data_IF_059151460805
#
_entry.id   IF_059151460805
#
_cell.length_a   1.000
_cell.length_b   1.000
_cell.length_c   1.000
_cell.angle_alpha   90.00
_cell.angle_beta   90.00
_cell.angle_gamma   90.00
#
_symmetry.space_group_name_H-M   'P 1'
#
loop_
_entity.id
_entity.type
_entity.pdbx_description
1 polymer ?
#
# COMPACT_ATOMS: atom_id res chain seq x y z
N UNK A 1 9.06 18.50 3.78
CA UNK A 1 7.61 19.50 3.50
C UNK A 1 7.24 18.21 5.18
N UNK A 2 6.40 19.01 5.80
CA UNK A 2 5.65 18.67 7.01
C UNK A 2 4.18 18.09 6.94
N UNK A 3 4.36 16.78 7.18
CA UNK A 3 3.06 16.06 6.65
C UNK A 3 1.76 16.80 7.11
N UNK A 4 0.94 17.50 6.33
CA UNK A 4 -0.24 18.25 7.07
C UNK A 4 -1.84 17.09 7.39
N UNK A 5 -1.77 16.19 7.26
CA UNK A 5 -2.36 14.84 6.89
C UNK A 5 -1.77 13.61 7.48
N UNK A 6 -1.94 12.95 8.85
CA UNK A 6 -1.35 11.64 8.79
C UNK A 6 -2.78 11.07 9.81
N UNK A 7 -3.19 9.77 8.90
CA UNK A 7 -4.18 8.73 9.14
C UNK A 7 -3.53 7.78 9.91
N UNK A 8 -3.74 7.45 10.58
CA UNK A 8 -3.42 6.13 11.14
C UNK A 8 -4.26 5.18 11.90
N UNK A 9 -4.33 3.66 11.60
CA UNK A 9 -5.35 2.75 11.89
C UNK A 9 -5.84 3.55 13.37
N UNK A 10 -7.67 3.36 13.49
CA UNK A 10 -8.28 3.15 14.78
C UNK A 10 -8.38 1.84 15.08
N UNK A 11 -8.44 0.53 14.18
CA UNK A 11 -8.82 -0.62 14.80
C UNK A 11 -7.80 -1.18 14.00
N UNK A 12 -7.10 -3.05 14.65
CA UNK A 12 -6.57 -3.79 13.79
C UNK A 12 -6.92 -5.06 14.23
N UNK A 13 -7.04 -6.08 12.93
CA UNK A 13 -6.93 -7.52 13.11
C UNK A 13 -6.17 -8.26 13.57
N UNK A 14 -6.27 -9.43 14.30
CA UNK A 14 -5.34 -10.35 14.98
C UNK A 14 -6.15 -11.88 14.93
N UNK A 15 -6.04 -12.89 15.52
CA UNK A 15 -6.03 -13.82 15.68
C UNK A 15 -6.24 -14.61 16.86
N UNK A 16 -7.67 -15.23 16.44
CA UNK A 16 -8.14 -15.74 18.08
C UNK A 16 -8.88 -17.09 17.68
N UNK A 17 -7.99 -18.38 18.20
CA UNK A 17 -8.42 -19.49 18.23
C UNK A 17 -8.72 -19.78 16.50
N UNK A 18 -7.92 -19.84 15.51
CA UNK A 18 -8.02 -19.48 13.81
C UNK A 18 -8.91 -18.92 13.02
N UNK A 19 -9.53 -17.43 13.94
CA UNK A 19 -10.55 -17.08 13.30
C UNK A 19 -9.81 -15.63 13.79
N UNK A 20 -9.86 -14.95 12.17
CA UNK A 20 -9.66 -13.60 12.39
C UNK A 20 -10.48 -12.17 13.63
N UNK A 21 -10.30 -11.75 14.06
CA UNK A 21 -11.09 -10.65 15.08
C UNK A 21 -10.46 -9.83 15.32
N UNK A 22 -11.25 -8.42 15.19
CA UNK A 22 -10.69 -6.74 14.82
C UNK A 22 -10.95 -6.41 16.33
N UNK A 23 -10.18 -5.57 16.81
CA UNK A 23 -10.10 -4.32 18.17
C UNK A 23 -9.75 -3.08 18.12
N UNK A 24 -10.62 -2.55 18.65
CA UNK A 24 -10.20 -0.71 18.73
C UNK A 24 -9.00 -0.54 19.03
N UNK A 25 -7.96 0.14 18.45
CA UNK A 25 -6.34 0.27 18.79
C UNK A 25 -6.36 0.84 20.75
N UNK A 26 -7.22 1.67 20.82
CA UNK A 26 -7.40 1.87 22.42
C UNK A 26 -7.37 0.44 22.82
N UNK A 27 -7.82 -0.39 22.97
CA UNK A 27 -8.25 -2.01 23.57
C UNK A 27 -7.20 -2.94 22.98
N UNK A 28 -6.00 -1.97 22.12
CA UNK A 28 -4.97 -3.54 22.11
C UNK A 28 -4.50 -3.58 23.53
N UNK A 29 -4.47 -5.10 23.65
CA UNK A 29 -3.30 -5.63 24.49
C UNK A 29 -1.95 -6.14 24.31
N UNK A 30 -1.72 -5.22 23.29
CA UNK A 30 0.01 -6.04 23.09
C UNK A 30 -0.05 -7.19 22.44
N UNK A 31 -1.02 -8.20 22.42
CA UNK A 31 -1.01 -9.39 20.87
C UNK A 31 -0.59 -8.85 19.98
N UNK A 32 0.23 -9.84 19.00
CA UNK A 32 0.52 -9.47 17.73
C UNK A 32 -1.09 -9.28 16.91
N UNK A 33 -0.90 -8.45 16.17
CA UNK A 33 -1.64 -7.10 15.17
C UNK A 33 -1.33 -7.73 13.83
N UNK A 34 -2.16 -8.51 12.86
CA UNK A 34 -1.41 -9.05 11.29
C UNK A 34 -1.92 -8.08 10.18
N UNK A 35 -2.70 -7.36 10.22
CA UNK A 35 -3.76 -6.09 9.63
C UNK A 35 -4.50 -4.98 10.43
N UNK A 36 -4.64 -4.24 9.35
CA UNK A 36 -6.07 -3.32 9.84
C UNK A 36 -7.80 -4.09 9.99
N UNK A 37 -8.32 -3.54 10.91
CA UNK A 37 -9.74 -3.75 11.09
C UNK A 37 -10.16 -2.55 9.65
N UNK A 38 -11.78 -3.32 9.93
CA UNK A 38 -12.74 -3.12 8.66
C UNK A 38 -12.71 -1.27 9.03
N UNK A 39 -12.76 -0.70 10.08
CA UNK A 39 -13.38 0.67 9.95
C UNK A 39 -12.05 1.76 9.87
N UNK A 40 -10.52 1.23 10.05
CA UNK A 40 -9.66 1.81 9.32
C UNK A 40 -9.58 1.71 7.85
N UNK A 41 -9.79 0.84 7.50
CA UNK A 41 -10.51 0.51 6.10
C UNK A 41 -11.21 1.36 5.34
N UNK A 42 -12.10 1.36 5.87
CA UNK A 42 -13.73 2.51 5.42
C UNK A 42 -13.06 4.26 5.57
N UNK A 43 -12.01 4.13 6.66
CA UNK A 43 -11.69 6.00 6.90
C UNK A 43 -10.51 5.98 5.52
N UNK A 44 -9.87 5.16 5.28
CA UNK A 44 -8.45 4.84 4.30
C UNK A 44 -9.43 5.49 3.09
N UNK A 45 -10.27 4.42 2.70
CA UNK A 45 -10.99 4.29 1.57
C UNK A 45 -11.73 5.89 1.48
N UNK A 46 -11.97 6.84 2.29
CA UNK A 46 -12.88 7.96 2.35
C UNK A 46 -11.67 8.64 1.85
N UNK A 47 -10.36 8.91 2.86
CA UNK A 47 -9.39 9.72 2.37
C UNK A 47 -9.01 9.86 0.92
N UNK A 48 -8.92 8.53 0.38
CA UNK A 48 -8.48 8.16 -0.86
C UNK A 48 -9.25 9.12 -2.26
N UNK A 49 -10.91 9.32 -1.47
CA UNK A 49 -11.64 9.78 -2.55
C UNK A 49 -11.10 11.35 -3.05
N UNK A 50 -10.59 12.27 -1.65
CA UNK A 50 -9.87 13.64 -1.98
C UNK A 50 -9.17 13.30 -2.90
N UNK A 51 -8.03 12.47 -2.88
CA UNK A 51 -7.27 12.54 -3.44
C UNK A 51 -7.10 12.83 -4.80
N UNK A 52 -6.37 13.51 -5.43
CA UNK A 52 -5.60 14.37 -6.99
C UNK A 52 -5.00 12.96 -7.58
N UNK A 53 -3.62 12.36 -6.26
CA UNK A 53 -2.87 11.58 -7.45
C UNK A 53 -2.48 10.31 -5.73
N UNK A 54 -2.74 8.88 -6.46
CA UNK A 54 -2.46 8.12 -5.07
C UNK A 54 -0.93 7.71 -5.42
N UNK A 55 -0.35 7.53 -4.18
CA UNK A 55 0.57 6.75 -4.17
C UNK A 55 1.18 5.94 -2.97
N UNK A 56 0.92 4.48 -3.63
CA UNK A 56 1.29 2.93 -2.31
C UNK A 56 2.22 2.40 -2.62
N UNK A 57 3.20 1.72 -1.45
CA UNK A 57 4.27 0.95 -1.52
C UNK A 57 4.08 0.09 -0.47
N UNK A 58 3.85 -1.20 -0.40
CA UNK A 58 3.33 -1.90 0.70
C UNK A 58 2.00 -2.45 0.75
N UNK A 59 1.69 -3.18 1.17
CA UNK A 59 0.39 -3.96 2.07
C UNK A 59 0.22 -3.46 2.92
N UNK A 60 -0.75 -3.20 3.62
CA UNK A 60 -1.13 -2.80 5.04
C UNK A 60 -1.55 -4.06 6.23
N UNK A 61 -0.89 -5.40 5.76
CA UNK A 61 -0.86 -6.21 6.53
C UNK A 61 -0.63 -7.44 6.21
N UNK A 62 -0.31 -8.34 6.92
CA UNK A 62 0.03 -9.69 6.68
C UNK A 62 0.21 -10.69 5.74
N UNK A 63 -0.29 -9.99 4.24
CA UNK A 63 -0.90 -10.70 3.36
C UNK A 63 -0.48 -11.56 3.11
N UNK A 64 0.22 -12.55 3.41
CA UNK A 64 0.72 -13.92 3.05
C UNK A 64 -0.23 -14.46 3.65
N UNK A 65 -0.74 -14.69 4.93
CA UNK A 65 -1.80 -15.20 5.59
C UNK A 65 -3.31 -14.43 5.02
N UNK A 66 -4.49 -15.45 4.72
CA UNK A 66 -5.39 -15.04 4.09
C UNK A 66 -6.17 -14.75 5.21
N UNK A 67 -6.11 -14.69 6.68
CA UNK A 67 -6.66 -14.33 7.20
C UNK A 67 -6.68 -12.63 7.43
N UNK A 68 -5.39 -12.40 6.87
CA UNK A 68 -5.13 -10.67 7.06
C UNK A 68 -4.30 -10.24 5.79
N UNK A 69 -5.04 -10.58 5.03
CA UNK A 69 -4.95 -10.22 4.02
C UNK A 69 -6.09 -8.91 3.00
N UNK A 70 -7.43 -8.97 3.90
CA UNK A 70 -8.40 -8.53 4.02
C UNK A 70 -8.02 -6.99 3.86
N UNK A 71 -7.48 -6.32 4.83
CA UNK A 71 -7.55 -4.45 4.64
C UNK A 71 -6.65 -4.23 3.42
N UNK A 72 -5.61 -4.82 2.91
CA UNK A 72 -4.70 -4.79 1.86
C UNK A 72 -5.22 -4.73 0.84
N UNK A 73 -6.05 -5.83 1.12
CA UNK A 73 -6.75 -5.93 -0.76
C UNK A 73 -8.21 -4.99 -0.78
N UNK A 74 -8.94 -4.96 0.16
CA UNK A 74 -9.84 -3.66 0.06
C UNK A 74 -9.53 -2.20 -0.41
N UNK A 75 -8.34 -1.75 0.55
CA UNK A 75 -7.54 -0.41 -0.07
C UNK A 75 -7.15 -0.55 -1.29
N UNK A 76 -6.51 -1.83 -1.70
CA UNK A 76 -5.64 -1.56 -2.81
C UNK A 76 -6.59 -1.69 -4.23
N UNK A 77 -7.46 -2.44 -4.32
CA UNK A 77 -9.15 -2.53 -4.66
C UNK A 77 -9.66 -1.04 -5.03
N UNK A 78 -9.93 -0.47 -3.69
CA UNK A 78 -10.40 0.96 -4.14
C UNK A 78 -9.57 2.00 -4.69
N UNK A 79 -8.23 1.88 -4.61
CA UNK A 79 -7.23 2.89 -5.17
C UNK A 79 -7.28 2.48 -6.83
N UNK A 80 -7.13 1.20 -7.11
CA UNK A 80 -7.39 0.94 -8.52
C UNK A 80 -8.54 1.17 -9.74
N UNK A 81 -9.97 1.20 -8.48
CA UNK A 81 -11.32 1.94 -8.73
C UNK A 81 -10.80 3.29 -8.99
N UNK A 82 -10.15 4.20 -8.04
CA UNK A 82 -10.14 5.87 -8.00
C UNK A 82 -10.22 6.67 -9.37
N UNK A 83 -10.73 7.19 -9.77
CA UNK A 83 -10.41 8.15 -11.08
C UNK A 83 -8.80 9.01 -11.92
N UNK A 84 -8.87 8.93 -10.24
CA UNK A 84 -7.08 9.54 -10.69
C UNK A 84 -5.87 9.07 -10.71
N UNK A 85 -4.91 9.52 -10.94
CA UNK A 85 -3.48 8.13 -11.39
C UNK A 85 -3.31 7.75 -10.39
N UNK A 86 -2.57 6.43 -10.24
CA UNK A 86 -2.28 5.62 -9.39
C UNK A 86 -1.14 5.34 -9.38
N UNK A 87 -0.14 5.55 -8.49
CA UNK A 87 1.67 4.62 -8.46
C UNK A 87 1.61 3.91 -7.93
N UNK A 88 1.83 2.68 -8.02
CA UNK A 88 2.02 1.43 -6.86
C UNK A 88 3.60 0.88 -6.78
N UNK A 89 4.15 0.95 -5.96
CA UNK A 89 5.64 0.66 -5.42
C UNK A 89 5.62 -0.70 -4.84
N UNK A 90 6.74 -1.16 -5.29
CA UNK A 90 7.17 -2.32 -4.61
C UNK A 90 6.63 -3.97 -4.84
N UNK A 91 7.51 -4.82 -4.68
CA UNK A 91 7.29 -6.04 -5.09
C UNK A 91 5.69 -6.86 -4.19
N UNK A 92 5.73 -6.95 -2.88
CA UNK A 92 4.58 -6.86 -2.59
C UNK A 92 3.21 -6.57 -2.80
N UNK A 93 3.22 -5.10 -3.07
CA UNK A 93 2.06 -4.38 -3.88
C UNK A 93 1.45 -4.99 -5.10
N UNK A 94 2.71 -5.06 -6.00
CA UNK A 94 2.61 -5.92 -6.97
C UNK A 94 1.69 -7.21 -6.85
N UNK A 95 2.61 -7.97 -6.09
CA UNK A 95 2.11 -9.68 -5.74
C UNK A 95 0.90 -9.61 -5.00
N UNK A 96 0.42 -8.72 -4.50
CA UNK A 96 -1.27 -8.52 -3.71
C UNK A 96 -2.10 -8.33 -5.20
N UNK A 97 -2.14 -7.81 -6.42
CA UNK A 97 -2.69 -7.11 -7.04
C UNK A 97 -2.92 -8.09 -7.84
N UNK A 98 -1.51 -9.15 -8.47
CA UNK A 98 -1.51 -10.22 -8.98
C UNK A 98 -2.40 -11.33 -8.45
N UNK A 99 -2.17 -11.85 -7.28
CA UNK A 99 -2.22 -12.90 -6.77
C UNK A 99 -4.77 -12.70 -6.37
N UNK A 100 -4.42 -11.32 -6.57
CA UNK A 100 -6.42 -10.96 -6.29
C UNK A 100 -6.94 -10.78 -7.19
N UNK A 101 -6.35 -10.85 -8.58
CA UNK A 101 -6.53 -10.60 -10.01
C UNK A 101 -7.57 -8.98 -10.05
N UNK A 102 -6.90 -8.22 -9.79
CA UNK A 102 -7.02 -6.71 -9.32
C UNK A 102 -6.24 -6.08 -10.60
N UNK A 103 -6.92 -5.44 -11.56
CA UNK A 103 -6.22 -4.69 -12.77
C UNK A 103 -5.80 -4.04 -12.99
N UNK A 104 -4.72 -2.94 -13.05
CA UNK A 104 -4.36 -1.58 -13.56
C UNK A 104 -5.48 -1.36 -14.35
N UNK A 105 -5.60 -0.02 -14.15
CA UNK A 105 -6.41 0.81 -15.10
C UNK A 105 -4.86 1.18 -16.31
N UNK A 106 -5.33 2.19 -17.45
CA UNK A 106 -4.63 2.54 -18.61
C UNK A 106 -4.43 4.05 -17.69
N UNK A 107 -3.01 4.08 -17.58
CA UNK A 107 -2.32 5.37 -17.15
C UNK A 107 -1.93 5.18 -15.83
N UNK A 108 -2.09 4.16 -14.81
CA UNK A 108 -1.28 3.67 -13.73
C UNK A 108 -0.01 3.29 -14.02
N UNK A 109 0.60 3.23 -12.98
CA UNK A 109 2.06 2.99 -12.89
C UNK A 109 2.46 1.84 -12.25
N UNK A 110 3.40 0.52 -11.91
CA UNK A 110 2.98 -0.04 -11.11
C UNK A 110 5.45 -0.53 -11.26
N UNK A 111 5.96 0.01 -10.34
CA UNK A 111 7.09 -0.50 -9.72
C UNK A 111 7.90 -1.53 -8.99
N UNK A 112 8.72 -2.60 -9.41
CA UNK A 112 8.74 -3.80 -9.05
C UNK A 112 9.36 -3.68 -8.04
N UNK A 113 10.39 -2.07 -7.67
CA UNK A 113 11.60 -2.20 -6.79
C UNK A 113 10.68 -0.81 -5.78
N UNK A 114 10.63 -1.64 -4.76
CA UNK A 114 10.03 -1.13 -3.86
C UNK A 114 11.23 0.12 -3.13
N UNK A 115 13.03 -0.10 -2.63
CA UNK A 115 13.82 0.52 -2.40
C UNK A 115 14.22 1.63 -3.17
N UNK A 116 14.55 1.17 -4.60
CA UNK A 116 14.85 2.18 -5.70
C UNK A 116 13.52 2.96 -6.08
N UNK A 117 11.98 2.54 -5.84
CA UNK A 117 10.73 3.51 -6.18
C UNK A 117 10.80 4.73 -4.76
N UNK A 118 11.00 4.30 -3.45
CA UNK A 118 11.18 5.11 -2.70
C UNK A 118 12.00 6.32 -2.39
N UNK A 119 13.48 6.07 -3.20
CA UNK A 119 14.14 6.81 -3.55
C UNK A 119 13.98 7.76 -4.61
N UNK A 120 13.34 7.17 -5.26
CA UNK A 120 12.75 8.18 -6.66
C UNK A 120 12.10 9.63 -6.22
N UNK A 121 11.00 9.03 -5.84
CA UNK A 121 10.31 9.81 -4.94
C UNK A 121 10.60 10.78 -3.88
N UNK A 122 11.38 10.23 -2.81
CA UNK A 122 12.31 10.87 -2.00
C UNK A 122 13.01 12.06 -1.90
N UNK A 123 13.10 11.95 -3.71
CA UNK A 123 14.29 12.88 -4.24
C UNK A 123 15.79 12.28 -3.88
N UNK A 124 15.99 11.16 -3.74
CA UNK A 124 17.37 10.64 -3.08
C UNK A 124 18.35 10.19 -4.62
N UNK A 125 19.30 10.29 -4.20
CA UNK A 125 20.30 9.58 -5.47
C UNK A 125 19.91 8.39 -5.79
N UNK A 126 19.90 7.85 -6.85
CA UNK A 126 20.28 6.72 -7.63
C UNK A 126 21.48 6.36 -8.35
N UNK A 127 21.99 6.04 -7.95
CA UNK A 127 23.51 5.56 -8.08
C UNK A 127 23.65 5.04 -9.94
N UNK A 128 22.63 4.10 -10.85
CA UNK A 128 22.46 3.73 -11.49
C UNK A 128 21.92 4.61 -12.88
N UNK A 129 21.59 5.86 -12.27
CA UNK A 129 20.59 7.29 -13.53
C UNK A 129 21.78 8.09 -13.28
N UNK A 130 22.45 8.19 -12.68
CA UNK A 130 23.78 9.11 -12.30
C UNK A 130 25.55 8.72 -13.22
N UNK A 131 25.23 7.55 -13.61
CA UNK A 131 25.96 7.55 -14.55
C UNK A 131 25.70 7.74 -16.02
N UNK A 132 26.67 8.61 -16.69
CA UNK A 132 26.08 8.87 -18.20
C UNK A 132 26.57 7.88 -19.02
N UNK A 133 25.43 7.79 -19.40
CA UNK A 133 25.03 6.63 -20.38
C UNK A 133 26.67 6.57 -21.58
N UNK A 134 27.22 5.96 -21.19
CA UNK A 134 28.44 6.22 -22.23
C UNK A 134 28.57 4.95 -23.46
N UNK A 135 26.98 4.91 -23.65
CA UNK A 135 27.07 3.22 -25.26
C UNK A 135 25.37 3.36 -25.42
N UNK A 136 25.19 4.77 -26.26
CA UNK A 136 23.58 4.68 -26.99
C UNK A 136 24.30 4.46 -28.24
N UNK A 137 24.46 3.56 -28.76
CA UNK A 137 24.30 2.74 -30.64
C UNK A 137 23.31 4.00 -30.85
N UNK A 138 23.46 5.09 -31.69
CA UNK A 138 22.80 5.61 -32.70
C UNK A 138 22.12 5.17 -33.56
#
# INVERSE_FOLDING_TARGET
ATAKNILLPMDLAYEENGIRKECDVERADGRAYFDIGSDTVGSFIEALAEANTIIINGPLGAYENPLFAKGSIEVLRAIVASPVRCIFGGGDTNEVLEQNGIQLKDGDFASLSGKAFLMAITGERLAGLELPFKNSPK
#
